data_IF_214546306223
#
_entry.id   IF_214546306223
#
_cell.length_a   1.000
_cell.length_b   1.000
_cell.length_c   1.000
_cell.angle_alpha   90.00
_cell.angle_beta   90.00
_cell.angle_gamma   90.00
#
_symmetry.space_group_name_H-M   'P 1'
#
loop_
_entity.id
_entity.type
_entity.pdbx_description
1 polymer ?
#
# COMPACT_ATOMS: atom_id res chain seq x y z
N UNK A 1 -17.12 -19.56 2.02
CA UNK A 1 -16.63 -18.26 1.34
C UNK A 1 -14.64 -18.14 2.18
N UNK A 2 -14.26 -17.50 1.66
CA UNK A 2 -12.76 -16.94 2.04
C UNK A 2 -12.61 -16.44 3.05
N UNK A 3 -12.26 -17.29 4.39
CA UNK A 3 -11.87 -16.11 5.84
C UNK A 3 -11.13 -15.07 5.43
N UNK A 4 -10.98 -14.22 4.82
CA UNK A 4 -10.60 -13.25 4.22
C UNK A 4 -10.25 -11.96 5.96
N UNK A 5 -9.01 -11.99 6.35
CA UNK A 5 -9.08 -10.88 7.84
C UNK A 5 -10.05 -9.82 7.40
N UNK A 6 -10.65 -8.89 8.16
CA UNK A 6 -11.45 -7.17 8.24
C UNK A 6 -10.51 -6.77 7.65
N UNK A 7 -11.24 -6.32 6.86
CA UNK A 7 -10.28 -4.83 6.22
C UNK A 7 -9.65 -3.86 7.62
N UNK A 8 -9.03 -3.81 7.83
CA UNK A 8 -8.10 -2.68 8.41
C UNK A 8 -8.98 -1.22 8.12
N UNK A 9 -9.33 -0.27 9.02
CA UNK A 9 -10.81 0.95 9.29
C UNK A 9 -9.33 1.78 8.76
N UNK A 10 -9.75 2.65 7.55
CA UNK A 10 -8.68 3.89 8.07
C UNK A 10 -9.37 5.08 8.76
N UNK A 11 -9.13 5.38 9.97
CA UNK A 11 -9.03 6.30 10.92
C UNK A 11 -8.81 7.45 10.43
N UNK A 12 -9.77 9.01 10.92
CA UNK A 12 -9.24 10.06 10.69
C UNK A 12 -9.42 11.28 9.75
N UNK A 13 -9.81 10.75 8.65
CA UNK A 13 -9.87 11.66 7.45
C UNK A 13 -10.97 10.71 6.61
N UNK A 14 -11.51 11.69 5.96
CA UNK A 14 -12.95 11.14 5.03
C UNK A 14 -12.79 11.79 4.02
N UNK A 15 -11.67 12.73 3.80
CA UNK A 15 -11.20 13.14 2.30
C UNK A 15 -10.26 12.28 2.02
N UNK A 16 -9.27 12.18 2.86
CA UNK A 16 -8.26 11.04 2.30
C UNK A 16 -8.88 9.53 1.99
N UNK A 17 -9.66 9.27 2.73
CA UNK A 17 -10.13 7.63 2.60
C UNK A 17 -11.05 7.82 0.89
N UNK A 18 -11.38 8.69 0.55
CA UNK A 18 -11.94 9.13 -0.94
C UNK A 18 -10.75 9.12 -2.06
N UNK A 19 -9.70 9.89 -1.34
CA UNK A 19 -8.75 9.61 -2.29
C UNK A 19 -7.72 8.50 -2.73
N UNK A 20 -7.92 7.84 -1.53
CA UNK A 20 -7.53 6.11 -2.02
C UNK A 20 -8.07 5.44 -2.67
N UNK A 21 -9.49 5.73 -3.09
CA UNK A 21 -9.72 4.90 -3.75
C UNK A 21 -10.51 5.78 -5.39
N UNK A 22 -9.79 6.86 -5.60
CA UNK A 22 -9.61 7.73 -6.84
C UNK A 22 -8.85 7.35 -7.84
N UNK A 23 -8.75 6.73 -8.55
CA UNK A 23 -7.71 6.45 -9.76
C UNK A 23 -7.08 8.16 -10.45
N UNK A 24 -6.14 7.97 -10.44
CA UNK A 24 -5.41 9.27 -11.05
C UNK A 24 -6.03 9.26 -13.15
N UNK A 25 -6.64 8.43 -13.50
CA UNK A 25 -7.74 8.89 -14.74
C UNK A 25 -9.05 9.49 -14.43
N UNK A 26 -9.38 9.96 -13.15
CA UNK A 26 -10.10 10.53 -13.32
C UNK A 26 -10.38 11.98 -12.44
N UNK A 27 -9.14 12.18 -12.95
CA UNK A 27 -8.62 13.67 -12.92
C UNK A 27 -8.35 14.53 -13.77
N UNK A 28 -9.53 15.10 -14.30
CA UNK A 28 -9.44 16.13 -15.46
C UNK A 28 -9.70 17.65 -15.21
N UNK A 29 -8.92 18.32 -15.82
CA UNK A 29 -8.98 19.84 -16.09
C UNK A 29 -9.85 20.38 -15.33
N UNK A 30 -9.83 21.18 -14.28
CA UNK A 30 -11.43 21.77 -13.38
C UNK A 30 -11.60 21.22 -12.18
N UNK A 31 -11.16 20.12 -12.41
CA UNK A 31 -12.03 19.02 -11.30
C UNK A 31 -11.64 19.59 -9.50
N UNK A 32 -12.21 19.36 -8.77
CA UNK A 32 -12.05 20.20 -7.42
C UNK A 32 -11.32 19.10 -6.86
N UNK A 33 -9.64 19.54 -6.88
CA UNK A 33 -9.01 18.88 -5.96
C UNK A 33 -8.81 19.46 -4.07
N UNK A 34 -8.57 18.18 -3.86
CA UNK A 34 -8.27 18.52 -2.13
C UNK A 34 -6.97 18.80 -1.96
N UNK A 35 -6.81 20.23 -1.89
CA UNK A 35 -5.45 20.86 -2.05
C UNK A 35 -4.73 20.15 -0.50
N UNK A 36 -5.31 19.70 0.33
CA UNK A 36 -4.91 19.42 1.75
C UNK A 36 -4.28 17.90 1.11
N UNK A 37 -4.25 17.54 0.58
CA UNK A 37 -4.22 15.78 0.23
C UNK A 37 -3.61 15.54 -1.49
N UNK A 38 -3.61 16.12 -2.29
CA UNK A 38 -3.74 16.81 -3.62
C UNK A 38 -2.98 15.84 -4.51
N UNK A 39 -2.51 14.57 -4.00
CA UNK A 39 -2.18 13.40 -5.00
C UNK A 39 -2.22 11.95 -4.47
N UNK A 40 -2.76 11.05 -4.99
CA UNK A 40 -3.09 9.81 -4.99
C UNK A 40 -1.90 9.28 -5.07
N UNK A 41 -0.68 9.23 -6.15
CA UNK A 41 0.32 8.94 -6.55
C UNK A 41 1.25 8.81 -5.08
N UNK A 42 1.30 9.94 -4.22
CA UNK A 42 1.95 9.76 -3.23
C UNK A 42 1.40 8.59 -2.05
N UNK A 43 0.29 8.78 -1.89
CA UNK A 43 -0.29 7.46 -1.10
C UNK A 43 -0.06 6.24 -1.73
N UNK A 44 -0.16 6.32 -3.13
CA UNK A 44 1.01 4.90 -3.78
C UNK A 44 2.37 4.04 -3.65
N UNK A 45 3.17 5.10 -3.56
CA UNK A 45 4.70 5.47 -3.24
C UNK A 45 4.66 5.18 -1.34
N UNK A 46 3.76 5.39 -0.39
CA UNK A 46 3.91 5.27 0.77
C UNK A 46 3.10 3.72 0.76
N UNK A 47 2.44 3.16 0.22
CA UNK A 47 1.56 2.06 0.55
C UNK A 47 2.58 1.09 0.63
N UNK A 48 3.36 1.04 -1.04
CA UNK A 48 4.01 0.44 -1.57
C UNK A 48 5.03 0.06 -0.48
N UNK A 49 5.76 1.33 -0.13
CA UNK A 49 7.15 1.04 1.09
C UNK A 49 6.86 0.42 2.47
N UNK A 50 5.45 0.78 2.53
CA UNK A 50 4.97 0.67 3.73
C UNK A 50 4.19 -1.02 4.13
N UNK A 51 4.14 -1.46 3.01
CA UNK A 51 3.80 -2.83 2.05
C UNK A 51 4.82 -3.81 2.24
N UNK A 52 5.90 -3.28 1.58
CA UNK A 52 7.04 -4.13 1.85
C UNK A 52 8.06 -4.18 3.33
N UNK A 53 7.75 -2.96 3.70
CA UNK A 53 8.16 -2.87 5.19
C UNK A 53 7.60 -4.16 6.37
N UNK A 54 6.25 -4.26 6.15
CA UNK A 54 5.49 -4.99 7.06
C UNK A 54 5.68 -6.76 6.95
N UNK A 55 5.73 -6.74 5.60
CA UNK A 55 5.50 -8.27 4.58
C UNK A 55 7.21 -8.59 5.17
N UNK A 56 8.24 -7.90 5.06
CA UNK A 56 9.23 -8.19 5.29
C UNK A 56 9.98 -8.20 6.70
N UNK A 57 9.11 -7.36 7.48
CA UNK A 57 9.52 -7.36 8.68
C UNK A 57 8.93 -8.97 9.81
N UNK A 58 7.37 -9.08 9.17
CA UNK A 58 6.44 -10.47 9.50
C UNK A 58 7.56 -11.55 9.03
N UNK A 59 7.76 -12.27 7.78
CA UNK A 59 8.91 -12.97 7.34
C UNK A 59 10.18 -12.93 8.53
N UNK A 60 10.74 -11.99 8.94
CA UNK A 60 11.97 -11.74 9.56
C UNK A 60 11.78 -12.21 10.97
N UNK A 61 10.35 -12.27 11.49
CA UNK A 61 10.18 -12.66 12.69
C UNK A 61 9.67 -14.05 12.74
N UNK A 62 9.15 -14.68 12.01
CA UNK A 62 8.56 -16.17 11.86
C UNK A 62 10.03 -17.09 11.52
N UNK A 63 10.94 -16.28 11.08
CA UNK A 63 12.25 -16.82 10.31
C UNK A 63 13.40 -16.38 10.60
N UNK A 64 13.71 -15.86 11.72
CA UNK A 64 15.09 -14.86 12.36
C UNK A 64 15.82 -15.51 11.73
N UNK A 65 16.32 -16.34 10.96
CA UNK A 65 17.55 -17.07 10.75
C UNK A 65 17.58 -17.22 9.14
N UNK A 66 16.93 -16.40 8.26
CA UNK A 66 17.00 -16.56 6.79
C UNK A 66 17.98 -15.26 6.46
N UNK A 67 18.54 -15.82 5.35
CA UNK A 67 19.58 -14.91 5.04
C UNK A 67 18.88 -13.60 4.28
N UNK A 68 19.76 -12.54 4.04
CA UNK A 68 18.89 -11.52 3.40
C UNK A 68 18.53 -11.98 1.81
N UNK A 69 19.60 -12.55 1.48
CA UNK A 69 19.07 -13.13 0.20
C UNK A 69 17.66 -13.98 0.01
N UNK A 70 17.55 -14.73 1.01
CA UNK A 70 16.71 -15.90 1.25
C UNK A 70 14.89 -15.16 1.35
N UNK A 71 14.99 -14.12 2.37
CA UNK A 71 14.17 -12.89 2.30
C UNK A 71 13.44 -12.49 1.37
N UNK A 72 14.48 -11.98 0.18
CA UNK A 72 14.02 -11.54 -0.95
C UNK A 72 13.13 -12.27 -1.47
N UNK A 73 13.37 -13.80 -1.73
CA UNK A 73 12.76 -14.54 -3.06
C UNK A 73 11.67 -15.31 -2.14
N UNK A 74 11.22 -15.05 -0.98
CA UNK A 74 10.24 -15.31 -0.24
C UNK A 74 8.86 -14.38 -0.29
N UNK A 75 9.53 -13.37 -0.63
CA UNK A 75 8.63 -12.16 -0.94
C UNK A 75 7.70 -12.25 -1.85
N UNK A 76 6.84 -12.44 -1.84
CA UNK A 76 5.47 -11.96 -3.20
C UNK A 76 6.46 -11.30 -4.49
N UNK A 77 6.01 -11.38 -5.53
CA UNK A 77 6.43 -10.07 -6.40
C UNK A 77 5.71 -9.09 -6.41
N UNK A 78 5.55 -7.92 -5.34
CA UNK A 78 4.80 -7.06 -5.67
C UNK A 78 4.71 -6.07 -6.53
N UNK A 79 5.81 -6.06 -7.40
CA UNK A 79 6.02 -5.09 -8.40
C UNK A 79 5.57 -5.72 -9.99
N UNK A 80 4.37 -4.79 -10.62
CA UNK A 80 4.42 -5.93 -12.28
C UNK A 80 5.52 -6.51 -13.20
N UNK A 81 6.59 -6.31 -12.74
CA UNK A 81 7.91 -6.57 -13.71
C UNK A 81 8.20 -7.97 -12.62
N UNK A 82 7.33 -9.38 -12.57
CA UNK A 82 7.99 -10.52 -13.21
C UNK A 82 6.70 -10.49 -14.41
#
# INVERSE_FOLDING_TARGET
MANLPPLPKIEGDIDLLLDVYTHSSLRFDGAPMNDDYGSTDRLVELGEKVLELVVTNHFYLEKPFLDSEQIQVSLPCIDRRC
#
